data_IF_655282691772
#
_entry.id   IF_655282691772
#
_cell.length_a   1.000
_cell.length_b   1.000
_cell.length_c   1.000
_cell.angle_alpha   90.00
_cell.angle_beta   90.00
_cell.angle_gamma   90.00
#
_symmetry.space_group_name_H-M   'P 1'
#
loop_
_entity.id
_entity.type
_entity.pdbx_description
1 polymer ?
#
# COMPACT_ATOMS: atom_id res chain seq x y z
N UNK A 1 18.18 25.93 -14.14
CA UNK A 1 19.32 25.36 -12.99
C UNK A 1 19.11 23.63 -13.36
N UNK A 2 20.76 23.13 -13.63
CA UNK A 2 21.60 22.32 -14.26
C UNK A 2 20.69 20.93 -13.10
N UNK A 3 19.83 20.19 -13.79
CA UNK A 3 19.67 18.56 -12.95
C UNK A 3 20.80 18.11 -13.11
N UNK A 4 22.04 17.66 -12.35
CA UNK A 4 22.64 16.49 -12.65
C UNK A 4 22.08 15.36 -11.47
N UNK A 5 21.63 14.63 -12.32
CA UNK A 5 20.90 13.24 -11.95
C UNK A 5 22.18 12.45 -11.41
N UNK A 6 22.42 12.35 -9.99
CA UNK A 6 23.54 11.22 -9.65
C UNK A 6 22.53 9.50 -9.31
N UNK A 7 22.42 8.89 -9.86
CA UNK A 7 21.72 7.86 -10.14
C UNK A 7 20.52 7.60 -9.53
N UNK A 8 19.09 8.14 -10.06
CA UNK A 8 17.63 7.86 -9.66
C UNK A 8 17.47 8.92 -8.85
N UNK A 9 18.34 9.89 -7.98
CA UNK A 9 17.97 10.39 -6.73
C UNK A 9 18.48 11.57 -7.04
N UNK A 10 17.53 12.93 -7.02
CA UNK A 10 17.54 14.40 -7.30
C UNK A 10 18.75 14.94 -6.36
N UNK A 11 19.14 16.02 -6.76
CA UNK A 11 20.34 16.93 -5.80
C UNK A 11 19.19 17.06 -5.11
N UNK A 12 18.34 17.40 -5.32
CA UNK A 12 16.87 18.31 -4.36
C UNK A 12 16.69 17.28 -3.18
N UNK A 13 16.71 15.89 -3.25
CA UNK A 13 16.27 15.12 -1.92
C UNK A 13 17.44 15.23 -1.86
N UNK A 14 18.74 14.77 -1.65
CA UNK A 14 20.25 15.21 -1.26
C UNK A 14 20.00 16.34 -0.33
N UNK A 15 19.88 17.26 -1.18
CA UNK A 15 19.89 18.81 -0.18
C UNK A 15 18.39 18.80 0.90
N UNK A 16 17.11 18.05 0.95
CA UNK A 16 16.29 17.99 1.83
C UNK A 16 16.74 17.13 2.74
N UNK A 17 17.40 15.96 2.66
CA UNK A 17 17.99 15.09 3.35
C UNK A 17 19.13 15.93 4.91
N UNK A 18 19.59 16.77 3.94
CA UNK A 18 21.04 17.62 4.24
C UNK A 18 20.38 18.49 4.95
N UNK A 19 19.40 19.24 4.93
CA UNK A 19 18.59 20.15 5.29
C UNK A 19 17.95 19.85 7.05
N UNK A 20 17.68 18.41 6.66
CA UNK A 20 16.99 17.77 7.69
C UNK A 20 17.82 17.26 8.77
N UNK A 21 19.10 16.97 8.74
CA UNK A 21 19.99 16.51 9.66
C UNK A 21 20.58 18.12 10.17
N UNK A 22 20.78 19.45 9.33
CA UNK A 22 21.23 20.82 10.45
C UNK A 22 20.47 20.60 10.73
N UNK A 23 18.73 20.90 10.66
CA UNK A 23 17.83 21.07 11.37
C UNK A 23 17.77 20.42 12.73
N UNK A 24 18.36 19.49 13.33
CA UNK A 24 18.91 18.41 14.41
C UNK A 24 20.28 18.80 15.11
N UNK A 25 20.83 19.89 15.09
CA UNK A 25 22.32 20.31 15.60
C UNK A 25 23.03 19.21 16.83
N UNK A 26 22.13 18.70 17.64
CA UNK A 26 22.68 18.06 18.24
C UNK A 26 22.84 16.30 18.20
N UNK A 27 22.21 16.38 17.47
CA UNK A 27 22.37 14.96 16.72
C UNK A 27 23.46 14.82 15.89
N UNK A 28 23.56 16.28 14.77
CA UNK A 28 24.57 16.21 14.21
C UNK A 28 25.89 16.18 14.56
N UNK A 29 26.15 17.17 16.26
CA UNK A 29 27.27 17.41 16.74
C UNK A 29 27.58 16.50 17.83
N UNK A 30 26.72 15.30 17.99
CA UNK A 30 26.59 14.44 19.08
C UNK A 30 28.21 13.92 19.58
N UNK A 31 28.49 13.68 18.94
CA UNK A 31 30.50 13.22 19.10
C UNK A 31 31.43 14.36 18.91
N UNK A 32 30.74 15.60 18.65
CA UNK A 32 31.85 16.40 18.51
C UNK A 32 32.66 17.30 19.47
N UNK A 33 33.87 16.94 19.81
CA UNK A 33 34.88 17.63 21.07
C UNK A 33 35.63 18.71 20.51
N UNK A 34 35.31 19.57 21.06
CA UNK A 34 36.06 21.03 20.65
C UNK A 34 37.93 20.87 21.18
N UNK A 35 37.97 20.14 22.17
CA UNK A 35 39.68 19.99 21.77
C UNK A 35 40.19 19.10 20.58
N UNK A 36 39.33 18.49 20.00
CA UNK A 36 40.21 17.71 18.77
C UNK A 36 40.29 17.78 17.78
N UNK A 37 40.77 19.52 17.97
CA UNK A 37 41.44 20.36 16.97
C UNK A 37 40.84 20.02 15.64
N UNK A 38 39.47 20.10 15.49
CA UNK A 38 38.74 20.09 14.11
C UNK A 38 37.64 21.08 14.03
N UNK A 39 37.71 22.45 13.03
CA UNK A 39 36.51 23.33 12.71
C UNK A 39 35.35 22.55 12.68
N UNK A 40 34.45 23.36 13.51
CA UNK A 40 32.72 22.73 13.82
C UNK A 40 32.44 22.27 12.14
N UNK A 41 32.53 22.91 11.33
CA UNK A 41 32.61 22.74 9.68
C UNK A 41 33.25 22.62 8.96
N UNK A 42 33.89 21.90 9.73
CA UNK A 42 34.70 20.36 8.36
C UNK A 42 34.18 19.25 9.23
N UNK A 43 33.86 19.12 10.59
CA UNK A 43 33.26 18.04 11.06
C UNK A 43 31.82 17.86 10.59
N UNK A 44 30.83 18.71 10.69
CA UNK A 44 30.06 18.42 10.11
C UNK A 44 29.72 18.25 8.91
N UNK A 45 30.39 18.78 7.69
CA UNK A 45 30.44 18.88 6.36
C UNK A 45 30.88 16.67 6.08
N UNK A 46 31.53 16.73 6.72
CA UNK A 46 32.19 14.98 7.01
C UNK A 46 30.90 14.30 7.55
N UNK A 47 30.08 14.59 8.58
CA UNK A 47 29.05 13.75 9.20
C UNK A 47 27.76 13.78 8.16
N UNK A 48 27.93 15.16 7.47
CA UNK A 48 26.25 15.54 6.29
C UNK A 48 26.70 14.77 5.08
N UNK A 49 28.05 14.40 4.36
CA UNK A 49 28.42 13.91 3.47
C UNK A 49 28.12 12.04 3.37
N UNK A 50 28.65 12.01 5.12
CA UNK A 50 28.11 10.28 5.27
C UNK A 50 26.72 9.92 5.59
N UNK A 51 25.83 10.33 5.87
CA UNK A 51 24.41 10.20 6.14
C UNK A 51 24.04 10.91 5.15
N UNK A 52 23.96 11.66 4.56
CA UNK A 52 23.56 11.76 3.03
C UNK A 52 23.73 10.65 2.03
N UNK A 53 25.24 10.38 1.82
CA UNK A 53 25.89 9.13 1.24
C UNK A 53 25.19 7.61 1.69
N UNK A 54 24.54 7.49 3.04
CA UNK A 54 23.77 6.80 3.24
C UNK A 54 22.36 6.18 3.20
N UNK A 55 21.70 7.49 3.07
CA UNK A 55 20.09 7.42 2.91
C UNK A 55 20.35 7.28 1.10
N UNK A 56 21.24 8.05 0.25
CA UNK A 56 21.16 7.36 -0.98
C UNK A 56 21.21 5.91 -1.24
N UNK A 57 22.42 5.38 -0.52
CA UNK A 57 22.52 3.64 -0.72
C UNK A 57 21.32 2.92 -0.36
N UNK A 58 20.89 3.35 1.20
CA UNK A 58 19.55 3.27 1.34
C UNK A 58 18.18 3.06 0.23
N UNK A 59 18.50 4.08 0.04
CA UNK A 59 16.88 4.28 -1.18
C UNK A 59 17.83 3.05 -2.23
N UNK A 60 18.73 3.77 -3.29
CA UNK A 60 19.25 2.48 -4.20
C UNK A 60 18.70 0.79 -4.11
N UNK A 61 19.12 0.77 -2.70
CA UNK A 61 18.65 -0.84 -1.89
C UNK A 61 17.36 -0.84 -2.35
N UNK A 62 16.76 -0.10 -1.70
CA UNK A 62 14.90 -0.12 -1.31
C UNK A 62 14.09 -0.47 -3.20
N UNK A 63 15.04 0.66 -4.09
CA UNK A 63 14.26 0.67 -5.11
C UNK A 63 14.93 -0.97 -6.49
N UNK A 64 16.49 -1.08 -6.18
CA UNK A 64 16.61 -2.53 -6.43
C UNK A 64 15.61 -3.22 -5.79
N UNK A 65 15.79 -3.57 -4.78
CA UNK A 65 15.03 -4.49 -4.13
C UNK A 65 13.40 -4.38 -4.25
N UNK A 66 12.51 -3.52 -4.89
CA UNK A 66 11.47 -3.29 -5.32
C UNK A 66 11.08 -4.60 -6.17
N UNK A 67 12.13 -4.93 -7.26
CA UNK A 67 11.56 -5.77 -8.30
C UNK A 67 12.22 -7.36 -7.61
N UNK A 68 11.06 -8.85 -8.17
CA UNK A 68 11.42 -9.80 -7.33
C UNK A 68 12.82 -10.39 -7.95
N UNK A 69 13.47 -10.15 -9.01
CA UNK A 69 14.34 -10.47 -9.88
C UNK A 69 15.18 -9.45 -9.39
N UNK A 70 15.35 -8.46 -8.78
CA UNK A 70 16.70 -7.61 -8.25
C UNK A 70 16.76 -8.33 -6.62
N UNK A 71 15.73 -8.96 -5.65
CA UNK A 71 15.63 -9.62 -5.07
C UNK A 71 16.62 -11.06 -4.95
N UNK A 72 15.99 -11.87 -6.13
CA UNK A 72 17.26 -13.05 -6.44
C UNK A 72 18.17 -12.92 -7.00
N UNK A 73 18.78 -11.53 -7.64
CA UNK A 73 20.16 -11.07 -8.40
C UNK A 73 21.14 -10.89 -6.63
N UNK A 74 20.28 -10.04 -6.13
CA UNK A 74 21.03 -9.16 -4.66
C UNK A 74 21.17 -10.12 -3.55
N UNK A 75 20.82 -11.15 -3.44
CA UNK A 75 20.50 -12.13 -2.65
C UNK A 75 22.44 -13.28 -2.78
N UNK A 76 22.96 -13.63 -1.70
CA UNK A 76 23.64 -14.52 -0.97
C UNK A 76 23.40 -15.73 -1.15
N UNK A 77 24.28 -16.97 -1.69
CA UNK A 77 23.46 -18.68 -1.61
C UNK A 77 23.86 -18.49 -0.15
N UNK A 78 24.03 -18.54 0.91
CA UNK A 78 23.91 -18.74 2.13
C UNK A 78 22.86 -18.50 2.69
N UNK A 79 22.63 -16.89 2.08
CA UNK A 79 21.70 -16.26 3.20
C UNK A 79 19.86 -17.13 2.16
N UNK A 80 19.94 -17.44 1.17
CA UNK A 80 19.19 -17.83 0.81
C UNK A 80 19.04 -19.37 0.86
N UNK A 81 19.86 -20.21 1.21
CA UNK A 81 19.77 -21.82 1.78
C UNK A 81 19.65 -21.71 3.36
N UNK A 82 19.68 -20.50 4.20
CA UNK A 82 18.99 -20.09 5.17
C UNK A 82 17.65 -20.08 5.20
N UNK A 83 17.25 -19.13 4.25
CA UNK A 83 15.52 -18.99 4.03
C UNK A 83 15.20 -20.12 3.89
N UNK A 84 15.41 -20.81 2.64
CA UNK A 84 14.38 -22.27 2.56
C UNK A 84 14.45 -22.65 3.62
N UNK A 85 15.74 -23.16 4.35
CA UNK A 85 15.66 -23.85 5.58
C UNK A 85 14.35 -23.06 6.81
N UNK A 86 14.95 -22.03 7.10
CA UNK A 86 13.98 -21.46 8.06
C UNK A 86 12.81 -21.35 7.66
N UNK A 87 11.87 -20.99 6.93
CA UNK A 87 10.79 -20.21 6.66
C UNK A 87 10.44 -21.20 5.79
N UNK A 88 10.87 -21.72 4.17
CA UNK A 88 10.55 -23.05 3.77
C UNK A 88 9.91 -24.02 3.98
N UNK A 89 10.39 -24.55 5.67
CA UNK A 89 10.62 -25.70 6.01
C UNK A 89 11.19 -26.81 5.01
N UNK A 90 11.60 -26.58 4.16
CA UNK A 90 12.30 -27.40 2.78
C UNK A 90 13.33 -28.41 3.21
N UNK A 91 13.00 -30.22 3.27
CA UNK A 91 14.15 -30.94 3.25
C UNK A 91 15.56 -30.73 2.48
N UNK A 92 16.56 -31.08 2.67
CA UNK A 92 18.25 -30.62 2.19
C UNK A 92 17.83 -30.92 0.29
N UNK A 93 17.26 -32.15 0.08
CA UNK A 93 17.07 -32.32 -1.35
C UNK A 93 16.35 -30.92 -2.63
N UNK A 94 15.28 -30.78 -1.43
CA UNK A 94 14.28 -29.94 -2.20
C UNK A 94 15.28 -28.39 -1.75
N UNK A 95 15.91 -28.20 -0.73
CA UNK A 95 16.59 -26.72 -0.39
C UNK A 95 17.65 -27.21 -1.86
N UNK A 96 18.46 -27.99 -2.25
CA UNK A 96 19.53 -28.16 -3.21
C UNK A 96 18.84 -28.05 -4.86
N UNK A 97 17.39 -28.33 -5.15
CA UNK A 97 17.04 -27.79 -6.03
C UNK A 97 16.92 -26.48 -6.23
N UNK A 98 15.99 -25.66 -4.98
CA UNK A 98 15.81 -24.41 -5.26
C UNK A 98 16.87 -23.78 -5.71
N UNK A 99 18.08 -23.72 -4.40
CA UNK A 99 19.42 -23.07 -4.83
C UNK A 99 19.89 -23.51 -6.57
N UNK A 100 20.13 -24.59 -7.29
CA UNK A 100 20.32 -25.00 -8.14
C UNK A 100 19.59 -23.91 -9.43
N UNK A 101 17.83 -24.04 -9.01
CA UNK A 101 17.22 -23.07 -10.02
C UNK A 101 17.86 -21.47 -10.01
N UNK A 102 18.29 -21.02 -8.66
CA UNK A 102 18.40 -19.43 -8.27
C UNK A 102 19.88 -19.66 -9.23
N UNK A 103 20.88 -20.45 -8.68
CA UNK A 103 21.99 -20.26 -9.43
C UNK A 103 22.24 -20.24 -11.13
N UNK A 104 21.17 -21.07 -12.02
CA UNK A 104 20.75 -21.10 -13.27
C UNK A 104 20.25 -19.79 -13.48
N UNK A 105 19.38 -19.19 -12.32
CA UNK A 105 19.43 -17.80 -13.27
C UNK A 105 19.90 -16.89 -12.80
N UNK A 106 21.32 -16.75 -11.69
CA UNK A 106 22.08 -15.94 -12.11
C UNK A 106 23.18 -15.58 -12.98
N UNK A 107 23.16 -16.97 -13.24
CA UNK A 107 24.25 -17.00 -14.41
C UNK A 107 23.99 -16.51 -15.41
N UNK A 108 22.48 -16.89 -15.89
CA UNK A 108 22.24 -16.39 -17.62
C UNK A 108 21.28 -15.01 -17.39
N UNK A 109 20.94 -14.45 -16.01
CA UNK A 109 20.19 -13.05 -16.26
C UNK A 109 21.00 -12.45 -16.54
N UNK A 110 21.36 -11.68 -17.54
CA UNK A 110 21.61 -10.31 -17.94
C UNK A 110 21.52 -8.87 -17.25
N UNK A 111 19.92 -9.39 -17.04
CA UNK A 111 19.29 -7.81 -16.23
C UNK A 111 18.91 -6.61 -16.99
N UNK A 112 18.28 -6.65 -17.90
CA UNK A 112 17.59 -5.53 -18.53
C UNK A 112 16.76 -4.81 -17.53
N UNK A 113 17.25 -3.39 -17.88
CA UNK A 113 16.65 -2.07 -16.83
C UNK A 113 15.59 -1.22 -17.57
N UNK A 114 14.61 -0.95 -17.37
CA UNK A 114 13.34 -0.53 -17.47
C UNK A 114 13.28 0.56 -16.83
N UNK A 115 13.35 2.21 -16.55
CA UNK A 115 12.70 2.81 -16.38
C UNK A 115 13.36 2.69 -14.39
N UNK A 116 14.87 2.56 -14.30
CA UNK A 116 15.54 2.23 -13.28
C UNK A 116 15.15 0.46 -12.38
N UNK A 117 13.92 -0.36 -12.87
CA UNK A 117 13.73 -0.97 -12.58
C UNK A 117 14.00 -2.55 -13.10
N UNK A 118 14.56 -3.68 -12.68
CA UNK A 118 15.13 -4.96 -13.20
C UNK A 118 13.70 -5.51 -13.82
N UNK A 119 13.77 -5.92 -15.33
CA UNK A 119 12.64 -6.76 -15.57
C UNK A 119 12.79 -8.08 -15.77
N UNK A 120 11.37 -8.61 -16.02
CA UNK A 120 11.35 -10.80 -15.59
C UNK A 120 12.55 -10.96 -17.30
N UNK A 121 13.65 -11.89 -17.25
CA UNK A 121 13.88 -12.87 -17.67
C UNK A 121 13.32 -12.74 -19.85
N UNK A 122 13.86 -12.57 -20.15
CA UNK A 122 12.37 -12.44 -21.49
C UNK A 122 12.35 -14.26 -21.84
N UNK A 123 12.27 -14.43 -22.48
CA UNK A 123 12.02 -15.53 -23.25
C UNK A 123 12.75 -16.66 -23.82
N UNK A 124 14.11 -16.47 -24.06
CA UNK A 124 15.17 -16.88 -24.44
C UNK A 124 16.32 -17.31 -23.08
N UNK A 125 15.95 -16.41 -22.11
CA UNK A 125 16.66 -16.41 -21.03
C UNK A 125 16.52 -17.05 -20.49
N UNK A 126 14.76 -17.45 -19.95
CA UNK A 126 13.75 -18.16 -19.51
C UNK A 126 14.24 -19.97 -20.19
N UNK A 127 14.53 -19.90 -21.72
CA UNK A 127 15.35 -21.03 -22.31
C UNK A 127 16.10 -21.83 -21.68
N UNK A 128 17.48 -20.54 -21.80
CA UNK A 128 18.79 -21.06 -21.32
C UNK A 128 18.80 -21.12 -19.98
N UNK A 129 17.91 -20.67 -19.30
CA UNK A 129 17.87 -21.00 -17.69
C UNK A 129 17.19 -22.44 -17.35
N UNK A 130 16.49 -22.74 -17.97
CA UNK A 130 15.63 -24.20 -17.77
C UNK A 130 16.49 -25.19 -18.63
N UNK A 131 17.08 -24.96 -19.51
CA UNK A 131 18.12 -25.78 -20.65
C UNK A 131 19.25 -26.01 -19.57
N UNK A 132 20.29 -24.86 -18.72
CA UNK A 132 20.86 -25.66 -17.50
C UNK A 132 20.36 -26.12 -16.40
N UNK A 133 19.42 -25.68 -15.85
CA UNK A 133 18.68 -26.47 -14.71
C UNK A 133 18.48 -28.12 -14.87
N UNK A 134 17.92 -28.03 -16.60
CA UNK A 134 17.50 -30.10 -16.57
C UNK A 134 18.99 -30.24 -16.82
N UNK A 135 20.35 -29.63 -17.23
CA UNK A 135 21.17 -30.96 -17.63
C UNK A 135 21.86 -30.52 -15.99
N UNK A 136 21.83 -30.29 -15.34
CA UNK A 136 22.42 -29.72 -13.46
C UNK A 136 21.84 -31.11 -12.94
N UNK A 137 20.11 -30.80 -12.88
CA UNK A 137 19.69 -31.54 -12.01
C UNK A 137 19.66 -32.98 -12.52
N UNK A 138 19.51 -33.44 -13.59
CA UNK A 138 19.94 -34.82 -13.88
C UNK A 138 21.52 -35.24 -13.45
N UNK A 139 22.42 -34.29 -13.64
CA UNK A 139 23.80 -35.02 -12.44
C UNK A 139 23.42 -35.34 -10.86
N UNK A 140 22.01 -34.44 -10.53
CA UNK A 140 22.43 -34.53 -8.99
C UNK A 140 21.03 -35.47 -8.53
N UNK A 141 20.13 -35.67 -9.77
CA UNK A 141 19.12 -36.70 -9.26
C UNK A 141 19.27 -38.09 -10.06
N UNK A 142 19.13 -39.30 -9.53
CA UNK A 142 18.96 -40.39 -10.53
C UNK A 142 17.49 -40.87 -11.15
N UNK A 143 16.96 -39.88 -11.18
CA UNK A 143 15.86 -40.18 -12.08
C UNK A 143 15.68 -38.45 -13.32
N UNK A 144 15.43 -38.90 -14.57
CA UNK A 144 15.42 -37.79 -15.20
C UNK A 144 14.21 -36.76 -14.87
N UNK A 145 14.86 -35.39 -14.63
CA UNK A 145 13.23 -34.71 -14.11
C UNK A 145 13.72 -33.62 -15.17
N UNK A 146 12.37 -33.63 -16.05
CA UNK A 146 12.34 -32.21 -16.91
C UNK A 146 11.60 -31.25 -16.56
N UNK A 147 11.97 -30.35 -16.12
CA UNK A 147 10.82 -29.32 -15.71
C UNK A 147 10.81 -27.79 -17.02
N UNK A 148 9.71 -27.75 -17.31
CA UNK A 148 9.12 -27.07 -18.20
C UNK A 148 9.83 -25.34 -17.44
N UNK A 149 10.03 -23.90 -18.10
CA UNK A 149 10.39 -22.67 -17.72
C UNK A 149 9.53 -22.09 -17.22
N UNK A 150 7.96 -22.50 -16.76
CA UNK A 150 7.01 -22.26 -16.37
C UNK A 150 7.54 -22.74 -14.65
N UNK A 151 7.67 -24.00 -15.05
CA UNK A 151 7.99 -24.75 -13.08
C UNK A 151 9.24 -24.14 -12.64
N UNK A 152 9.91 -24.16 -13.44
CA UNK A 152 11.36 -23.37 -13.22
C UNK A 152 11.60 -21.98 -12.20
N UNK A 153 10.24 -21.12 -13.12
CA UNK A 153 9.98 -19.92 -12.67
C UNK A 153 8.49 -19.76 -11.44
N UNK A 154 8.02 -20.84 -11.18
CA UNK A 154 7.25 -20.94 -9.85
C UNK A 154 8.53 -21.34 -8.94
N UNK A 155 9.43 -21.86 -8.98
CA UNK A 155 10.49 -22.70 -7.94
C UNK A 155 11.25 -20.96 -7.94
N UNK A 156 11.08 -20.42 -8.63
CA UNK A 156 12.28 -18.93 -8.55
C UNK A 156 11.11 -18.01 -7.74
N UNK A 157 9.61 -17.83 -8.40
CA UNK A 157 8.90 -16.92 -7.43
C UNK A 157 8.65 -17.70 -6.29
N UNK A 158 8.55 -19.01 -5.35
CA UNK A 158 9.01 -19.46 -4.43
C UNK A 158 9.66 -18.98 -3.85
N UNK A 159 11.27 -19.12 -4.07
CA UNK A 159 12.31 -18.20 -3.37
C UNK A 159 11.79 -17.02 -2.92
N UNK A 160 11.28 -15.98 -3.98
CA UNK A 160 11.27 -14.44 -3.89
C UNK A 160 10.38 -14.35 -2.92
N UNK A 161 9.49 -14.74 -3.00
CA UNK A 161 7.65 -14.94 -1.30
C UNK A 161 8.89 -15.64 -0.39
N UNK A 162 9.64 -16.38 0.02
CA UNK A 162 10.35 -16.80 1.25
C UNK A 162 11.21 -15.28 1.44
N UNK A 163 11.94 -14.74 0.25
CA UNK A 163 12.84 -13.89 1.04
C UNK A 163 12.30 -12.69 1.43
N UNK A 164 11.26 -12.35 0.73
CA UNK A 164 10.06 -11.23 0.91
C UNK A 164 9.99 -11.16 2.49
N UNK A 165 9.69 -12.65 2.77
CA UNK A 165 8.64 -12.79 4.26
C UNK A 165 10.08 -12.91 5.04
N UNK A 166 11.02 -13.02 4.35
CA UNK A 166 12.58 -12.83 5.62
C UNK A 166 13.26 -11.92 5.50
N UNK A 167 13.24 -11.16 4.73
CA UNK A 167 13.48 -9.21 4.78
C UNK A 167 12.82 -8.70 5.77
N UNK A 168 11.54 -9.07 5.57
CA UNK A 168 10.20 -8.26 6.93
C UNK A 168 9.87 -9.53 7.35
N UNK A 169 11.03 -10.02 8.20
CA UNK A 169 10.34 -11.28 9.54
C UNK A 169 9.34 -10.24 10.40
N UNK A 170 8.27 -11.41 10.60
CA UNK A 170 7.25 -10.57 11.70
C UNK A 170 7.82 -10.31 13.14
N UNK A 171 8.86 -9.17 12.89
CA UNK A 171 9.30 -8.73 14.19
C UNK A 171 8.49 -7.47 14.38
N UNK A 172 8.04 -7.76 15.79
CA UNK A 172 7.43 -6.50 15.90
C UNK A 172 7.96 -5.23 16.02
N UNK A 173 7.69 -4.31 15.23
CA UNK A 173 8.18 -2.85 15.17
C UNK A 173 6.92 -2.15 15.05
N UNK A 174 6.60 -1.20 15.54
CA UNK A 174 5.69 -0.52 15.89
C UNK A 174 5.81 0.78 14.71
N UNK A 175 6.62 0.54 13.97
CA UNK A 175 6.95 1.76 12.94
C UNK A 175 6.97 1.71 11.47
N UNK A 176 6.33 0.20 10.79
CA UNK A 176 6.02 0.09 9.98
C UNK A 176 4.49 0.43 9.23
N UNK A 177 3.71 1.51 9.38
CA UNK A 177 3.21 2.52 9.01
C UNK A 177 3.11 2.69 7.66
N UNK A 178 2.68 2.18 6.27
CA UNK A 178 2.20 2.53 5.13
C UNK A 178 1.52 3.66 5.27
N UNK A 179 2.07 4.88 4.85
CA UNK A 179 0.80 5.71 5.16
C UNK A 179 0.39 6.03 3.39
N UNK A 180 -0.10 5.16 2.92
CA UNK A 180 -0.86 5.66 1.69
C UNK A 180 -2.17 5.88 1.80
N UNK A 181 -2.20 6.93 2.22
CA UNK A 181 -3.46 7.59 1.86
C UNK A 181 -2.95 8.69 0.54
N UNK A 182 -3.45 8.29 -0.78
CA UNK A 182 -3.35 8.85 -1.62
C UNK A 182 -1.64 9.03 -2.50
N UNK A 183 -0.78 7.90 -2.71
CA UNK A 183 -0.04 7.89 -3.57
C UNK A 183 0.08 6.73 -4.45
N UNK A 184 -0.38 6.81 -5.49
CA UNK A 184 -1.10 5.84 -6.54
C UNK A 184 -1.49 6.54 -8.08
N UNK A 185 -0.86 7.03 -8.62
CA UNK A 185 -1.03 7.97 -9.75
C UNK A 185 -0.72 6.77 -10.59
N UNK A 186 -1.71 6.10 -11.14
CA UNK A 186 -1.89 5.26 -12.68
C UNK A 186 -1.50 3.81 -12.69
N UNK A 187 -2.70 3.28 -12.88
CA UNK A 187 -3.08 1.76 -13.53
C UNK A 187 -2.35 0.43 -12.66
N UNK A 188 -3.36 -0.11 -11.68
CA UNK A 188 -3.21 -1.22 -11.68
C UNK A 188 -4.90 -1.85 -11.45
N UNK A 189 -4.81 -3.22 -12.14
CA UNK A 189 -6.33 -3.71 -12.51
C UNK A 189 -7.38 -3.41 -11.52
N UNK A 190 -8.53 -2.86 -11.56
CA UNK A 190 -9.04 -3.32 -10.47
C UNK A 190 -10.00 -4.74 -10.30
N UNK A 191 -9.16 -5.49 -9.73
CA UNK A 191 -10.41 -7.27 -9.02
C UNK A 191 -11.88 -6.82 -9.51
N UNK A 192 -12.73 -7.62 -10.18
CA UNK A 192 -13.65 -7.63 -9.93
C UNK A 192 -14.65 -7.66 -8.68
N UNK A 193 -15.65 -6.19 -8.63
CA UNK A 193 -16.49 -6.38 -7.27
C UNK A 193 -17.30 -6.66 -7.08
N UNK A 194 -17.38 -8.52 -7.70
CA UNK A 194 -18.44 -9.09 -7.82
C UNK A 194 -18.32 -10.60 -7.27
N UNK A 195 -18.20 -11.15 -6.36
CA UNK A 195 -18.12 -12.30 -5.88
C UNK A 195 -18.00 -12.56 -4.33
N UNK A 196 -18.59 -13.04 -3.31
CA UNK A 196 -18.61 -13.93 -2.33
C UNK A 196 -18.56 -13.10 -1.39
N UNK A 197 -19.51 -12.48 -0.96
CA UNK A 197 -20.72 -12.51 0.32
C UNK A 197 -20.89 -13.85 1.34
N UNK A 198 -20.42 -15.09 1.17
CA UNK A 198 -20.82 -15.98 1.02
C UNK A 198 -19.77 -16.92 2.33
N UNK A 199 -18.03 -16.07 2.53
CA UNK A 199 -16.97 -16.59 3.19
C UNK A 199 -16.84 -16.35 4.32
N UNK A 200 -17.27 -15.59 5.15
CA UNK A 200 -17.02 -15.17 6.67
C UNK A 200 -18.33 -16.13 7.57
N UNK A 201 -18.27 -16.77 7.22
CA UNK A 201 -19.07 -17.33 8.59
C UNK A 201 -18.06 -17.79 9.86
N UNK A 202 -17.35 -16.51 10.25
CA UNK A 202 -16.58 -16.61 11.19
C UNK A 202 -16.98 -16.17 12.09
N UNK A 203 -17.77 -16.39 13.32
CA UNK A 203 -18.60 -15.48 14.36
C UNK A 203 -17.93 -14.23 15.31
N UNK A 204 -16.14 -15.22 14.89
CA UNK A 204 -15.18 -14.11 15.58
C UNK A 204 -14.61 -12.96 14.74
N UNK A 205 -15.16 -12.88 13.36
CA UNK A 205 -15.05 -11.90 12.17
C UNK A 205 -16.44 -10.78 12.28
N UNK A 206 -17.55 -11.26 12.50
CA UNK A 206 -18.43 -10.15 13.20
C UNK A 206 -18.41 -9.60 14.04
N UNK A 207 -18.16 -10.18 15.15
CA UNK A 207 -17.56 -9.32 16.57
C UNK A 207 -16.39 -8.72 16.35
N UNK A 208 -15.70 -8.37 15.65
CA UNK A 208 -14.39 -7.75 15.44
C UNK A 208 -14.86 -7.00 14.74
N UNK A 209 -15.59 -6.88 13.43
CA UNK A 209 -16.45 -5.88 12.75
C UNK A 209 -17.26 -4.82 13.52
N UNK A 210 -18.22 -5.51 14.11
CA UNK A 210 -18.66 -4.64 15.34
C UNK A 210 -18.49 -3.88 16.30
N UNK A 211 -17.05 -4.30 16.56
CA UNK A 211 -16.38 -3.59 17.92
C UNK A 211 -15.39 -2.41 17.01
N UNK A 212 -15.07 -2.93 15.52
CA UNK A 212 -14.32 -1.72 15.10
C UNK A 212 -15.35 -0.74 14.73
N UNK A 213 -16.62 -0.88 13.93
CA UNK A 213 -17.99 -0.01 13.58
C UNK A 213 -18.10 0.97 14.84
N UNK A 214 -17.87 0.52 16.48
CA UNK A 214 -18.72 1.27 17.18
C UNK A 214 -17.62 2.10 17.60
N UNK A 215 -16.55 1.92 17.68
CA UNK A 215 -15.10 2.54 18.17
C UNK A 215 -15.04 3.67 17.14
N UNK A 216 -15.15 3.14 15.58
CA UNK A 216 -14.93 3.94 14.47
C UNK A 216 -16.28 5.58 14.29
N UNK A 217 -17.61 4.96 15.02
CA UNK A 217 -18.77 5.95 14.70
C UNK A 217 -18.34 6.95 16.43
N UNK A 218 -18.06 6.34 17.20
CA UNK A 218 -17.51 7.29 18.39
C UNK A 218 -15.96 8.10 17.91
N UNK A 219 -15.85 8.15 17.32
CA UNK A 219 -14.92 8.93 16.84
C UNK A 219 -15.49 10.24 17.01
N UNK A 220 -14.70 11.35 17.33
CA UNK A 220 -14.88 12.56 16.50
C UNK A 220 -15.09 13.00 15.21
N UNK A 221 -16.51 13.61 14.89
CA UNK A 221 -16.67 14.08 13.02
C UNK A 221 -15.38 14.15 12.27
N UNK A 222 -14.56 15.16 13.00
CA UNK A 222 -13.73 15.56 11.88
C UNK A 222 -12.33 14.71 11.73
N UNK A 223 -12.18 13.09 12.81
CA UNK A 223 -11.31 12.23 12.54
C UNK A 223 -12.11 11.39 11.81
N UNK A 224 -13.46 11.09 11.61
CA UNK A 224 -14.32 10.12 10.98
C UNK A 224 -13.91 10.87 9.01
N UNK A 225 -14.13 12.15 9.20
CA UNK A 225 -14.08 12.71 7.68
C UNK A 225 -12.90 12.96 7.22
N UNK A 226 -11.45 12.59 7.92
CA UNK A 226 -10.12 12.23 7.28
C UNK A 226 -10.21 11.14 6.78
N UNK A 227 -10.95 10.28 7.03
CA UNK A 227 -10.94 8.26 6.09
C UNK A 227 -12.08 8.71 5.09
N UNK A 228 -13.11 9.21 5.23
CA UNK A 228 -14.10 9.59 4.24
C UNK A 228 -13.39 10.21 2.73
N UNK A 229 -12.71 11.41 3.37
CA UNK A 229 -11.97 12.07 2.51
C UNK A 229 -11.03 11.35 1.44
N UNK A 230 -10.45 10.80 2.30
CA UNK A 230 -9.67 9.82 1.77
C UNK A 230 -9.32 8.46 1.21
N UNK A 231 -10.12 7.86 1.94
CA UNK A 231 -10.55 6.06 1.42
C UNK A 231 -11.60 6.07 0.86
N UNK A 232 -12.80 6.58 0.59
CA UNK A 232 -13.97 6.88 0.32
C UNK A 232 -13.94 7.75 -1.09
N UNK A 233 -13.30 8.95 -1.25
CA UNK A 233 -13.43 10.23 -2.20
C UNK A 233 -11.72 10.48 -2.66
N UNK A 234 -11.01 9.42 -2.33
CA UNK A 234 -9.15 9.21 -2.92
C UNK A 234 -8.89 10.64 -3.03
N UNK A 235 -8.76 11.53 -1.99
CA UNK A 235 -8.21 12.83 -1.77
C UNK A 235 -6.90 12.71 -1.57
N UNK A 236 -5.77 13.33 -1.96
CA UNK A 236 -4.96 13.21 -1.66
C UNK A 236 -4.75 14.33 -0.06
N UNK A 237 -3.42 13.69 0.74
CA UNK A 237 -2.91 14.43 1.70
C UNK A 237 -3.17 15.70 1.96
N UNK A 238 -2.86 16.32 1.07
CA UNK A 238 -2.96 18.20 0.39
C UNK A 238 -4.56 18.46 1.08
N UNK A 239 -5.13 17.59 -0.29
CA UNK A 239 -6.61 18.17 -0.55
C UNK A 239 -7.59 17.65 1.17
N UNK A 240 -6.75 16.76 1.41
CA UNK A 240 -7.49 16.54 3.36
C UNK A 240 -7.29 17.37 3.59
N UNK A 241 -5.76 17.84 4.07
CA UNK A 241 -5.50 19.17 4.67
C UNK A 241 -6.28 20.38 4.39
N UNK A 242 -6.22 21.27 3.29
CA UNK A 242 -7.47 21.66 3.06
C UNK A 242 -8.72 21.83 3.66
N UNK A 243 -9.51 20.83 3.19
CA UNK A 243 -10.39 20.30 4.18
C UNK A 243 -10.37 20.61 5.55
N UNK A 244 -9.86 20.05 6.18
CA UNK A 244 -9.82 19.75 7.63
C UNK A 244 -9.81 21.05 8.09
N UNK A 245 -8.13 21.30 7.64
CA UNK A 245 -7.77 22.42 8.51
C UNK A 245 -8.36 23.56 8.44
N UNK A 246 -9.95 23.91 7.40
CA UNK A 246 -11.20 25.04 8.30
C UNK A 246 -11.61 24.63 9.99
N UNK A 247 -11.89 23.60 9.32
CA UNK A 247 -12.13 22.54 11.19
C UNK A 247 -11.58 22.55 12.31
N UNK A 248 -10.19 22.60 12.05
CA UNK A 248 -9.11 22.06 12.82
C UNK A 248 -7.93 22.80 12.39
N UNK A 249 -7.87 23.91 13.19
CA UNK A 249 -6.58 24.78 13.40
C UNK A 249 -5.59 23.83 12.92
N UNK A 250 -5.27 23.17 14.00
CA UNK A 250 -4.03 22.23 14.47
C UNK A 250 -3.30 21.42 12.86
N UNK A 251 -4.73 21.24 11.91
CA UNK A 251 -4.06 20.44 10.91
C UNK A 251 -3.65 21.46 10.04
N UNK A 252 -2.45 21.74 9.89
CA UNK A 252 -1.88 22.54 8.82
C UNK A 252 -1.25 21.74 7.70
N UNK A 253 -0.60 21.02 7.78
CA UNK A 253 0.22 20.62 6.93
C UNK A 253 0.33 19.06 7.17
N UNK A 254 0.79 18.40 6.27
CA UNK A 254 0.12 16.64 5.56
C UNK A 254 0.94 15.75 6.66
N UNK A 255 2.06 16.62 7.28
CA UNK A 255 2.61 15.73 8.27
C UNK A 255 2.00 15.78 9.56
N UNK A 256 0.85 16.15 9.87
CA UNK A 256 0.66 16.55 11.06
C UNK A 256 -1.04 16.21 10.79
N UNK A 257 -1.69 15.38 9.77
CA UNK A 257 -2.92 14.62 9.03
C UNK A 257 -2.20 12.71 8.95
N UNK A 258 -0.96 12.85 8.70
CA UNK A 258 -0.11 12.06 8.88
C UNK A 258 0.20 11.25 10.53
N UNK A 259 0.69 12.02 11.30
CA UNK A 259 0.21 11.67 12.69
C UNK A 259 -0.99 11.84 13.05
N UNK A 260 -2.08 12.14 13.02
CA UNK A 260 -3.23 12.33 13.28
C UNK A 260 -3.92 11.09 13.36
N UNK A 261 -3.63 10.67 11.58
CA UNK A 261 -4.34 9.31 11.13
C UNK A 261 -3.58 8.34 11.43
N UNK A 262 -2.03 8.26 12.32
CA UNK A 262 -1.77 7.08 12.66
C UNK A 262 -2.27 7.40 14.46
N UNK A 263 -2.34 8.15 15.01
CA UNK A 263 -2.91 8.28 16.10
C UNK A 263 -4.52 7.83 16.16
N UNK A 264 -5.22 7.68 15.27
CA UNK A 264 -6.78 7.09 14.84
C UNK A 264 -6.41 5.90 14.79
N UNK A 265 -5.82 4.98 14.37
CA UNK A 265 -5.57 3.94 13.59
C UNK A 265 -5.16 3.06 14.90
N UNK A 266 -4.20 3.77 15.90
CA UNK A 266 -3.85 3.08 16.99
C UNK A 266 -4.87 2.79 17.89
N UNK A 267 -5.80 4.03 17.85
CA UNK A 267 -6.75 4.07 19.20
C UNK A 267 -7.63 2.63 18.21
N UNK A 268 -8.34 2.64 17.09
CA UNK A 268 -8.85 1.42 16.95
C UNK A 268 -8.02 0.45 17.20
N UNK A 269 -7.01 0.28 16.77
CA UNK A 269 -6.25 -1.21 16.97
C UNK A 269 -6.22 -1.53 18.82
N UNK A 270 -6.16 -0.84 19.48
CA UNK A 270 -6.33 -0.81 20.75
C UNK A 270 -7.51 -1.35 21.40
N UNK A 271 -8.56 -0.77 20.64
CA UNK A 271 -9.99 -0.85 21.13
C UNK A 271 -10.42 -1.82 20.79
N UNK A 272 -9.84 -2.72 19.65
CA UNK A 272 -9.82 -4.03 18.98
C UNK A 272 -9.59 -5.23 19.52
N UNK A 273 -8.28 -4.89 20.31
CA UNK A 273 -7.59 -5.59 21.49
C UNK A 273 -8.33 -5.74 22.82
N UNK A 274 -8.46 -4.55 22.87
CA UNK A 274 -9.78 -4.77 24.53
C UNK A 274 -11.01 -5.39 24.05
N UNK A 275 -11.73 -5.51 22.73
CA UNK A 275 -13.05 -6.21 22.48
C UNK A 275 -12.66 -7.11 22.50
N UNK A 276 -11.55 -7.63 22.08
CA UNK A 276 -11.26 -9.24 21.62
C UNK A 276 -11.28 -9.59 23.11
N UNK A 277 -9.99 -9.48 23.71
CA UNK A 277 -10.01 -9.90 24.68
C UNK A 277 -10.82 -9.72 26.33
N UNK A 278 -11.71 -9.23 26.11
CA UNK A 278 -13.06 -9.19 26.82
C UNK A 278 -13.81 -10.19 26.09
N UNK A 279 -13.89 -10.82 25.13
CA UNK A 279 -14.85 -11.68 24.20
C UNK A 279 -14.19 -13.10 24.29
N UNK A 280 -12.86 -13.40 24.38
CA UNK A 280 -11.99 -14.54 25.04
C UNK A 280 -11.97 -14.85 26.39
N UNK A 281 -12.23 -15.33 27.26
CA UNK A 281 -12.65 -15.86 29.13
C UNK A 281 -10.44 -16.46 28.91
N UNK A 282 -9.60 -15.91 28.33
CA UNK A 282 -8.40 -16.45 27.90
C UNK A 282 -7.94 -15.79 27.15
N UNK A 283 -6.72 -15.07 27.48
CA UNK A 283 -5.68 -14.22 27.34
C UNK A 283 -4.40 -15.07 26.45
N UNK A 284 -4.96 -15.16 25.02
CA UNK A 284 -3.86 -15.80 24.53
C UNK A 284 -3.69 -14.96 23.38
N UNK A 285 -2.03 -14.22 23.66
CA UNK A 285 -1.56 -13.29 22.67
C UNK A 285 -0.51 -13.69 21.31
N UNK A 286 -1.23 -14.70 20.76
CA UNK A 286 -1.36 -15.34 19.40
C UNK A 286 -2.08 -14.77 18.26
N UNK A 287 -2.81 -14.09 18.24
CA UNK A 287 -3.98 -13.69 16.98
C UNK A 287 -3.71 -12.00 16.37
N UNK A 288 -3.26 -11.22 17.21
CA UNK A 288 -2.93 -9.76 16.88
C UNK A 288 -2.53 -9.45 15.74
N UNK A 289 -1.09 -10.05 15.36
CA UNK A 289 -0.75 -10.16 14.28
C UNK A 289 -1.64 -9.78 12.84
N UNK A 290 -2.54 -10.20 12.62
CA UNK A 290 -3.93 -10.15 11.31
C UNK A 290 -4.64 -8.90 11.77
N UNK A 291 -4.42 -8.22 13.07
CA UNK A 291 -5.74 -7.24 13.51
C UNK A 291 -5.14 -6.13 11.96
N UNK A 292 -3.63 -5.78 11.94
CA UNK A 292 -3.52 -4.23 11.58
C UNK A 292 -3.88 -4.60 10.06
N UNK A 293 -3.64 -5.84 8.83
CA UNK A 293 -4.17 -5.92 7.90
C UNK A 293 -5.67 -5.78 7.47
N UNK A 294 -5.98 -6.71 8.35
CA UNK A 294 -7.59 -6.35 8.80
C UNK A 294 -8.25 -4.93 9.26
N UNK A 295 -7.61 -4.47 9.72
CA UNK A 295 -8.51 -3.02 10.35
C UNK A 295 -8.13 -2.15 9.14
N UNK A 296 -6.77 -2.43 8.24
CA UNK A 296 -6.65 -1.53 6.88
C UNK A 296 -7.91 -1.78 5.70
N UNK A 297 -8.38 -2.82 5.62
CA UNK A 297 -9.13 -3.35 4.78
C UNK A 297 -10.73 -3.43 5.32
N UNK A 298 -10.84 -3.84 6.83
CA UNK A 298 -12.03 -3.14 7.31
C UNK A 298 -12.66 -1.44 6.95
N UNK A 299 -11.63 -0.96 7.34
CA UNK A 299 -12.04 0.53 6.88
C UNK A 299 -12.13 0.78 5.67
N UNK A 300 -11.44 0.46 5.09
CA UNK A 300 -11.70 0.55 3.05
C UNK A 300 -13.00 -0.13 2.94
N UNK A 301 -13.01 -0.84 3.19
CA UNK A 301 -14.65 -1.84 2.78
C UNK A 301 -15.42 -1.52 3.36
N UNK A 302 -15.45 -0.84 4.68
CA UNK A 302 -17.03 -0.01 5.65
C UNK A 302 -16.83 1.49 5.19
N UNK A 303 -15.93 2.52 4.32
CA UNK A 303 -16.34 3.75 4.55
C UNK A 303 -16.58 3.55 2.73
N UNK A 304 -16.31 2.84 2.05
CA UNK A 304 -16.73 2.43 0.71
C UNK A 304 -18.04 2.22 0.32
N UNK A 305 -18.77 1.01 1.85
CA UNK A 305 -20.28 0.93 1.79
C UNK A 305 -20.85 2.04 2.55
N UNK A 306 -20.34 2.66 3.05
CA UNK A 306 -21.01 3.99 3.58
C UNK A 306 -20.96 4.84 2.94
N UNK A 307 -20.16 5.14 1.62
CA UNK A 307 -20.42 6.13 0.87
C UNK A 307 -21.51 5.89 0.02
N UNK A 308 -21.93 4.54 -0.28
CA UNK A 308 -22.44 4.04 -1.05
C UNK A 308 -24.18 3.89 -0.64
N UNK A 309 -24.13 3.75 0.66
CA UNK A 309 -25.13 4.00 1.29
C UNK A 309 -25.88 5.12 1.31
N UNK A 310 -25.18 6.41 1.39
CA UNK A 310 -25.32 7.91 1.36
C UNK A 310 -25.79 8.24 0.07
N UNK A 311 -25.07 7.50 -0.83
CA UNK A 311 -25.32 8.27 -2.60
C UNK A 311 -26.70 6.99 -2.39
N UNK A 312 -26.97 6.55 -2.21
CA UNK A 312 -28.21 5.42 -1.89
C UNK A 312 -29.47 6.52 -1.46
N UNK A 313 -29.03 6.50 -0.09
CA UNK A 313 -29.88 7.52 0.77
C UNK A 313 -30.49 8.75 -0.31
N UNK A 314 -29.67 9.32 -0.94
CA UNK A 314 -29.56 10.87 -1.63
C UNK A 314 -30.12 10.03 -2.52
N UNK A 315 -30.43 9.02 -3.61
CA UNK A 315 -31.04 8.90 -4.72
C UNK A 315 -32.48 8.69 -3.82
N UNK A 316 -32.72 8.00 -3.36
CA UNK A 316 -33.99 7.43 -2.47
C UNK A 316 -35.07 8.47 -2.43
N UNK A 317 -34.54 9.71 -1.64
CA UNK A 317 -34.80 11.20 -1.23
C UNK A 317 -35.04 12.24 -2.50
N UNK A 318 -34.13 12.01 -3.76
CA UNK A 318 -34.96 12.28 -4.96
C UNK A 318 -36.16 12.29 -5.66
N UNK A 319 -36.79 13.26 -6.39
CA UNK A 319 -37.85 13.21 -7.22
C UNK A 319 -38.42 11.90 -8.29
N UNK A 320 -39.05 12.09 -8.31
CA UNK A 320 -39.31 10.27 -9.50
C UNK A 320 -38.36 10.50 -10.94
N UNK A 321 -38.95 12.05 -11.40
CA UNK A 321 -38.52 12.40 -12.56
C UNK A 321 -36.85 12.37 -12.63
N UNK A 322 -36.26 13.25 -11.52
CA UNK A 322 -35.06 12.87 -11.75
C UNK A 322 -33.88 11.47 -11.34
N UNK A 323 -34.80 10.37 -10.67
CA UNK A 323 -34.64 9.34 -10.22
C UNK A 323 -34.15 8.53 -12.11
N UNK A 324 -35.28 8.82 -12.85
CA UNK A 324 -35.46 8.64 -14.25
C UNK A 324 -34.80 8.73 -14.86
N UNK A 325 -34.32 10.44 -15.12
CA UNK A 325 -32.92 10.83 -15.96
C UNK A 325 -31.79 10.11 -15.49
N UNK A 326 -31.55 9.91 -14.40
CA UNK A 326 -30.33 9.12 -13.72
C UNK A 326 -29.99 7.80 -14.21
N UNK A 327 -31.07 6.99 -14.01
CA UNK A 327 -30.84 5.56 -15.00
C UNK A 327 -31.38 5.68 -16.35
N UNK A 328 -31.86 6.28 -16.97
CA UNK A 328 -31.70 6.43 -18.24
C UNK A 328 -30.39 7.17 -18.83
N UNK A 329 -29.69 7.64 -18.26
CA UNK A 329 -28.18 8.45 -18.52
C UNK A 329 -27.47 7.57 -18.07
N UNK A 330 -27.41 6.45 -17.10
CA UNK A 330 -26.71 5.53 -16.60
C UNK A 330 -26.66 4.27 -17.81
N UNK A 331 -27.66 3.89 -18.39
CA UNK A 331 -28.02 2.78 -19.09
C UNK A 331 -27.87 2.70 -20.71
N UNK A 332 -27.57 4.22 -20.79
CA UNK A 332 -27.64 4.80 -22.47
C UNK A 332 -25.75 5.12 -22.06
N UNK A 333 -25.18 5.48 -20.89
CA UNK A 333 -23.79 4.83 -21.16
C UNK A 333 -22.86 3.89 -21.29
N UNK A 334 -23.64 2.66 -20.80
CA UNK A 334 -23.44 1.36 -20.76
C UNK A 334 -23.33 0.99 -22.08
N UNK A 335 -25.20 1.08 -22.43
CA UNK A 335 -24.91 0.65 -24.18
C UNK A 335 -24.13 1.39 -24.92
N UNK A 336 -23.63 2.52 -24.51
CA UNK A 336 -22.29 3.20 -25.47
C UNK A 336 -21.28 2.90 -24.89
N UNK A 337 -20.91 1.40 -24.24
CA UNK A 337 -19.41 1.34 -23.17
C UNK A 337 -18.70 2.32 -23.17
N UNK A 338 -19.12 3.23 -22.40
CA UNK A 338 -18.78 4.32 -22.08
C UNK A 338 -17.38 4.37 -20.97
N UNK A 339 -16.50 5.13 -21.31
CA UNK A 339 -15.21 5.27 -20.25
C UNK A 339 -15.23 5.72 -18.96
N UNK A 340 -16.23 6.64 -18.77
CA UNK A 340 -16.52 7.54 -17.80
C UNK A 340 -17.88 8.39 -17.65
N UNK A 341 -18.71 7.76 -16.67
CA UNK A 341 -19.97 8.06 -16.47
C UNK A 341 -19.88 9.51 -16.12
N UNK A 342 -19.78 10.51 -17.44
CA UNK A 342 -20.72 12.13 -17.03
C UNK A 342 -21.96 12.23 -16.40
N UNK A 343 -22.21 12.64 -15.03
CA UNK A 343 -23.42 13.15 -14.58
C UNK A 343 -24.22 14.37 -14.96
N UNK A 344 -25.03 14.32 -15.92
CA UNK A 344 -25.39 15.88 -16.34
C UNK A 344 -26.41 16.10 -15.44
N UNK A 345 -26.73 15.44 -14.15
CA UNK A 345 -27.81 15.93 -13.08
C UNK A 345 -26.98 16.32 -11.82
N UNK A 346 -26.77 18.10 -12.13
CA UNK A 346 -26.28 18.57 -11.15
C UNK A 346 -27.26 18.06 -9.81
N UNK A 347 -28.03 18.44 -9.42
CA UNK A 347 -29.00 18.32 -8.54
C UNK A 347 -28.75 16.93 -7.77
N UNK A 348 -28.08 15.85 -8.44
CA UNK A 348 -27.63 14.76 -7.90
C UNK A 348 -26.54 14.97 -6.95
N UNK A 349 -25.40 14.94 -7.58
CA UNK A 349 -24.21 15.50 -7.21
C UNK A 349 -24.50 16.63 -6.08
N UNK A 350 -25.25 17.76 -6.54
CA UNK A 350 -25.05 18.49 -5.06
C UNK A 350 -25.97 17.97 -3.64
N UNK A 351 -26.88 17.47 -4.00
CA UNK A 351 -27.71 16.85 -2.84
C UNK A 351 -26.93 15.71 -2.15
N UNK A 352 -25.66 14.89 -3.12
CA UNK A 352 -24.97 14.12 -2.62
C UNK A 352 -24.16 14.67 -1.66
N UNK A 353 -23.23 15.78 -2.21
CA UNK A 353 -22.25 16.36 -1.56
C UNK A 353 -22.73 17.09 -0.32
N UNK A 354 -24.40 17.89 -0.25
CA UNK A 354 -25.26 18.39 0.97
C UNK A 354 -25.07 17.50 1.92
N UNK A 355 -25.39 15.87 1.54
CA UNK A 355 -25.39 14.89 2.59
C UNK A 355 -24.47 14.65 3.29
N UNK A 356 -22.79 14.91 2.59
CA UNK A 356 -21.88 14.20 3.38
C UNK A 356 -21.25 15.55 3.82
N UNK A 357 -21.11 16.35 3.55
CA UNK A 357 -21.36 17.45 4.37
C UNK A 357 -21.73 17.63 5.66
N UNK A 358 -23.07 17.42 5.27
CA UNK A 358 -24.25 17.21 6.71
C UNK A 358 -23.82 16.32 7.87
N UNK A 359 -23.35 14.94 7.05
CA UNK A 359 -22.53 13.31 7.61
C UNK A 359 -21.09 13.77 8.58
N UNK A 360 -20.55 14.48 7.60
CA UNK A 360 -19.32 14.75 8.29
C UNK A 360 -18.66 15.95 8.95
N UNK A 361 -19.64 17.06 9.07
CA UNK A 361 -19.84 18.22 9.72
C UNK A 361 -19.00 18.88 9.53
N UNK A 362 -18.47 19.25 7.85
CA UNK A 362 -17.67 19.93 6.81
C UNK A 362 -18.02 20.72 5.58
N UNK A 363 -17.18 20.76 4.58
CA UNK A 363 -17.59 21.84 3.85
C UNK A 363 -16.53 21.47 2.82
N UNK A 364 -16.91 20.78 1.66
CA UNK A 364 -16.41 20.28 0.77
C UNK A 364 -16.19 21.06 -0.48
N UNK A 365 -15.11 22.20 -0.29
CA UNK A 365 -15.35 23.38 -1.20
C UNK A 365 -13.56 23.41 -1.66
N UNK A 366 -13.36 22.62 -2.10
CA UNK A 366 -11.51 22.79 -2.94
C UNK A 366 -12.00 22.55 -3.98
N UNK A 367 -11.48 22.84 -5.11
CA UNK A 367 -11.18 23.04 -6.42
C UNK A 367 -10.99 21.46 -7.17
N UNK A 368 -11.75 20.87 -8.06
CA UNK A 368 -12.06 19.68 -8.34
C UNK A 368 -12.77 18.42 -7.51
N UNK A 369 -13.40 19.00 -6.40
CA UNK A 369 -14.17 18.16 -5.36
C UNK A 369 -15.23 17.02 -6.34
N UNK A 370 -15.83 17.68 -7.36
CA UNK A 370 -16.94 16.90 -8.09
C UNK A 370 -16.38 16.21 -8.69
N UNK A 371 -15.22 15.80 -9.22
CA UNK A 371 -14.17 14.64 -9.71
C UNK A 371 -14.18 13.44 -8.57
N UNK A 372 -14.48 14.23 -7.51
CA UNK A 372 -14.09 12.52 -6.63
C UNK A 372 -15.34 12.39 -6.10
N UNK A 373 -16.16 13.33 -6.12
CA UNK A 373 -17.59 12.47 -6.13
C UNK A 373 -18.34 11.58 -6.85
N UNK A 374 -18.30 11.69 -8.68
CA UNK A 374 -18.32 11.53 -9.33
C UNK A 374 -18.18 10.12 -9.53
N UNK A 375 -16.68 9.43 -8.90
CA UNK A 375 -16.04 7.86 -9.16
C UNK A 375 -17.33 7.56 -7.96
N UNK A 376 -17.14 7.72 -7.01
CA UNK A 376 -18.46 6.88 -5.85
C UNK A 376 -19.77 6.89 -6.21
N UNK A 377 -20.13 8.07 -6.95
CA UNK A 377 -21.50 7.84 -7.85
C UNK A 377 -21.36 6.89 -9.01
N UNK A 378 -21.15 6.94 -9.57
CA UNK A 378 -20.36 5.45 -10.70
C UNK A 378 -20.67 4.51 -10.15
N UNK A 379 -19.93 3.99 -9.12
CA UNK A 379 -19.91 3.11 -8.31
C UNK A 379 -21.53 2.32 -7.75
N UNK A 380 -21.75 3.17 -7.17
CA UNK A 380 -22.85 3.29 -6.77
C UNK A 380 -23.99 2.46 -7.75
N UNK A 381 -23.97 3.83 -9.48
CA UNK A 381 -24.58 3.27 -10.41
C UNK A 381 -24.48 1.80 -10.71
N UNK A 382 -23.08 1.53 -10.85
CA UNK A 382 -22.93 0.31 -11.54
C UNK A 382 -23.33 -0.93 -10.00
N UNK A 383 -23.28 -0.88 -8.26
CA UNK A 383 -23.78 -1.84 -7.93
C UNK A 383 -25.41 -1.48 -6.85
N UNK A 384 -25.74 -0.53 -8.03
CA UNK A 384 -27.32 -0.17 -7.19
C UNK A 384 -28.43 0.00 -8.31
N UNK A 385 -28.26 0.20 -9.38
CA UNK A 385 -29.03 0.69 -11.01
C UNK A 385 -29.02 -1.44 -11.77
N UNK A 386 -27.52 -1.42 -11.63
CA UNK A 386 -27.50 -2.45 -11.88
C UNK A 386 -27.79 -4.37 -11.79
N UNK A 387 -28.46 -4.33 -10.29
CA UNK A 387 -29.02 -5.18 -9.39
C UNK A 387 -30.37 -5.69 -9.64
N UNK A 388 -31.18 -3.80 -9.81
CA UNK A 388 -32.54 -4.12 -10.07
C UNK A 388 -33.37 -4.06 -11.15
N UNK A 389 -32.61 -4.23 -12.56
CA UNK A 389 -33.01 -4.75 -13.48
C UNK A 389 -32.84 -6.14 -13.81
#
# INVERSE_FOLDING_TARGET
MDRRIVGSVSIADCFAWGNEEVSQPERLLKTYRIDGGSRITTYAKRRLTTIVGEKVNSYLKRKNAASDWGLLKGISRKKLEEILRKEGGFGEEEIKKHLLAWQCFKDNYSGIRRHGILQPPDYCQWQLITQQYNLAINQICQQPLFLTSPQIREKLETCVKLIRRSENPPNVSYEGISYSLGEEEGRGELSDFSGDLANLENPKSKHLEEILKKNFEALDKTSQAIFYLGLGLNLTQTQIVEVIGKIQPEIRQQYQLSRRIKKIKMHLIESARIGITAYENNPQCGEIKDIIPTLEEWLQEYVAHRIIDVATETYESLPEGEKEAIRNQYFSFVAKGGKKLDFDSPAFLQAFRQKLESLLLISLTIEGIDNHLLLPLEKFCNYYLNRRV
#
